data_IF_486262615737
#
_entry.id   IF_486262615737
#
_cell.length_a   1.000
_cell.length_b   1.000
_cell.length_c   1.000
_cell.angle_alpha   90.00
_cell.angle_beta   90.00
_cell.angle_gamma   90.00
#
_symmetry.space_group_name_H-M   'P 1'
#
loop_
_entity.id
_entity.type
_entity.pdbx_description
1 polymer ?
#
# COMPACT_ATOMS: atom_id res chain seq x y z
N UNK A 1 7.26 11.36 -18.18
CA UNK A 1 6.44 10.75 -18.59
C UNK A 1 6.34 10.98 -19.95
N UNK A 2 5.36 12.08 -19.95
CA UNK A 2 4.99 13.10 -21.69
C UNK A 2 5.63 12.34 -22.54
N UNK A 3 6.94 12.53 -22.32
CA UNK A 3 8.53 12.10 -23.69
C UNK A 3 8.12 10.70 -24.57
N UNK A 4 7.76 10.24 -23.02
CA UNK A 4 7.57 8.34 -23.51
C UNK A 4 6.02 8.16 -23.88
N UNK A 5 5.17 8.59 -23.62
CA UNK A 5 4.22 8.33 -24.23
C UNK A 5 4.08 8.93 -25.85
N UNK A 6 4.72 9.81 -26.09
CA UNK A 6 4.84 10.31 -27.65
C UNK A 6 5.32 9.95 -27.94
N UNK A 7 6.63 9.30 -27.52
CA UNK A 7 7.03 8.30 -28.24
C UNK A 7 7.19 6.61 -28.26
N UNK A 8 5.56 6.57 -28.09
CA UNK A 8 5.37 5.30 -27.55
C UNK A 8 5.84 4.21 -27.17
N UNK A 9 6.81 4.82 -26.26
CA UNK A 9 7.50 3.78 -24.95
C UNK A 9 6.82 3.63 -23.49
N UNK A 10 6.61 2.45 -23.57
CA UNK A 10 6.01 1.74 -22.31
C UNK A 10 6.95 2.14 -21.24
N UNK A 11 6.17 2.58 -20.10
CA UNK A 11 6.97 2.75 -18.60
C UNK A 11 6.35 1.79 -17.54
N UNK A 12 7.29 2.20 -16.47
CA UNK A 12 7.24 1.18 -15.16
C UNK A 12 7.72 2.34 -13.77
N UNK A 13 6.95 2.48 -13.32
CA UNK A 13 6.74 4.18 -12.28
C UNK A 13 6.22 3.74 -10.77
N UNK A 14 7.95 3.69 -10.41
CA UNK A 14 8.23 3.36 -8.49
C UNK A 14 8.21 4.34 -7.93
N UNK A 15 8.04 5.94 -8.37
CA UNK A 15 7.62 7.22 -7.43
C UNK A 15 6.14 6.88 -6.87
N UNK A 16 6.35 7.67 -5.53
CA UNK A 16 5.15 8.03 -5.20
C UNK A 16 4.58 9.72 -5.63
N UNK A 17 3.55 10.32 -5.26
CA UNK A 17 3.35 11.47 -5.82
C UNK A 17 2.45 11.99 -6.52
N UNK A 18 1.72 10.40 -7.28
CA UNK A 18 0.11 10.92 -8.05
C UNK A 18 -0.95 11.08 -7.28
N UNK A 19 -0.93 12.18 -7.66
CA UNK A 19 -2.39 12.81 -7.31
C UNK A 19 -3.74 12.47 -8.74
N UNK A 20 -4.78 12.64 -8.18
CA UNK A 20 -5.85 12.47 -9.37
C UNK A 20 -5.49 13.33 -10.64
N UNK A 21 -4.89 14.55 -10.03
CA UNK A 21 -4.80 15.70 -11.72
C UNK A 21 -3.92 14.85 -12.25
N UNK A 22 -2.69 14.50 -11.46
CA UNK A 22 -1.75 14.19 -12.67
C UNK A 22 -1.52 12.81 -13.13
N UNK A 23 -2.75 11.60 -12.46
CA UNK A 23 -3.32 10.66 -13.22
C UNK A 23 -4.41 11.25 -14.56
N UNK A 24 -5.20 11.98 -13.93
CA UNK A 24 -5.79 12.67 -15.54
C UNK A 24 -5.32 13.15 -16.38
N UNK A 25 -4.04 13.73 -15.95
CA UNK A 25 -3.18 14.19 -17.13
C UNK A 25 -2.59 13.39 -17.62
N UNK A 26 -1.65 12.21 -17.44
CA UNK A 26 -1.62 11.30 -17.80
C UNK A 26 -2.46 10.27 -18.89
N UNK A 27 -3.63 10.22 -18.32
CA UNK A 27 -5.15 9.19 -18.97
C UNK A 27 -4.85 10.15 -20.46
N UNK A 28 -5.24 11.30 -20.23
CA UNK A 28 -4.97 12.53 -21.58
C UNK A 28 -3.99 12.43 -22.43
N UNK A 29 -2.57 11.68 -22.35
CA UNK A 29 -1.61 11.60 -22.78
C UNK A 29 -1.88 10.41 -23.68
N UNK A 30 -2.21 9.29 -22.56
CA UNK A 30 -2.33 7.76 -23.29
C UNK A 30 -3.37 8.10 -24.15
N UNK A 31 -4.91 8.77 -24.35
CA UNK A 31 -5.79 8.79 -25.59
C UNK A 31 -5.14 9.33 -26.90
N UNK A 32 -4.11 10.12 -26.27
CA UNK A 32 -3.61 10.14 -28.12
C UNK A 32 -2.21 9.14 -28.01
N UNK A 33 -2.15 8.15 -27.47
CA UNK A 33 -1.13 7.01 -27.65
C UNK A 33 -1.36 5.28 -27.18
N UNK A 34 -2.97 5.39 -28.30
CA UNK A 34 -3.98 4.02 -27.69
C UNK A 34 -2.74 2.69 -27.37
N UNK A 35 -1.71 2.45 -27.88
CA UNK A 35 -0.71 1.21 -27.84
C UNK A 35 0.43 1.20 -26.44
N UNK A 36 0.51 2.49 -25.95
CA UNK A 36 1.22 2.39 -25.48
C UNK A 36 0.58 2.65 -23.53
N UNK A 37 1.93 1.75 -22.51
CA UNK A 37 1.45 1.38 -21.79
C UNK A 37 2.48 2.04 -20.27
N UNK A 38 1.61 2.86 -19.25
CA UNK A 38 2.12 3.09 -18.36
C UNK A 38 1.68 2.71 -16.71
N UNK A 39 2.57 2.11 -16.32
CA UNK A 39 2.12 1.06 -15.44
C UNK A 39 2.85 2.12 -14.26
N UNK A 40 1.76 2.84 -12.47
CA UNK A 40 2.17 3.18 -11.53
C UNK A 40 2.39 2.46 -10.75
N UNK A 41 3.45 1.91 -9.58
CA UNK A 41 3.38 1.15 -8.78
C UNK A 41 4.01 1.53 -7.46
N UNK A 42 2.98 2.14 -6.03
CA UNK A 42 3.67 2.81 -5.42
C UNK A 42 4.39 1.86 -4.68
N UNK A 43 4.43 0.47 -4.97
CA UNK A 43 5.13 -0.55 -4.03
C UNK A 43 5.33 -1.53 -5.16
N UNK A 44 6.28 -2.26 -5.09
CA UNK A 44 6.60 -3.41 -5.68
C UNK A 44 6.90 -4.56 -5.30
N UNK A 45 7.17 -4.32 -3.96
CA UNK A 45 7.13 -5.84 -3.31
C UNK A 45 6.00 -6.51 -3.29
N UNK A 46 6.27 -7.56 -3.93
CA UNK A 46 4.87 -8.89 -4.09
C UNK A 46 4.25 -8.81 -2.32
N UNK A 47 5.37 -9.08 -1.98
CA UNK A 47 4.98 -9.73 -0.06
C UNK A 47 3.94 -8.85 0.34
N UNK A 48 4.38 -7.36 0.67
CA UNK A 48 3.57 -6.07 0.85
C UNK A 48 2.01 -6.20 0.31
N UNK A 49 2.50 -6.14 -0.86
CA UNK A 49 1.29 -6.45 -2.14
C UNK A 49 0.14 -7.43 -1.81
N UNK A 50 0.45 -8.48 -0.97
CA UNK A 50 -0.42 -9.77 -0.42
C UNK A 50 -0.74 -9.18 0.44
N UNK A 51 0.28 -8.91 1.71
CA UNK A 51 -0.12 -8.95 3.01
C UNK A 51 -1.26 -7.24 2.86
N UNK A 52 -1.27 -6.20 2.44
CA UNK A 52 -2.38 -5.54 2.08
C UNK A 52 -3.62 -5.75 1.71
N UNK A 53 -3.83 -6.59 0.54
CA UNK A 53 -4.64 -7.57 0.26
C UNK A 53 -5.32 -8.17 1.48
N UNK A 54 -4.77 -9.52 1.97
CA UNK A 54 -4.86 -10.34 2.94
C UNK A 54 -5.75 -9.53 3.98
N UNK A 55 -4.90 -8.44 4.59
CA UNK A 55 -4.87 -7.46 5.85
C UNK A 55 -6.95 -7.29 5.72
N UNK A 56 -6.90 -6.26 4.26
CA UNK A 56 -8.33 -6.10 4.01
C UNK A 56 -9.52 -6.87 3.91
N UNK A 57 -9.37 -8.07 3.52
CA UNK A 57 -9.96 -9.48 3.36
C UNK A 57 -10.36 -9.87 4.98
N UNK A 58 -9.07 -9.88 5.83
CA UNK A 58 -9.21 -10.75 7.18
C UNK A 58 -10.17 -9.54 8.19
N UNK A 59 -9.76 -7.98 7.90
CA UNK A 59 -10.56 -6.82 8.46
C UNK A 59 -12.08 -6.71 8.81
N UNK A 60 -12.91 -7.40 7.69
CA UNK A 60 -14.25 -7.95 7.47
C UNK A 60 -14.82 -8.13 8.77
N UNK A 61 -13.89 -9.51 9.48
CA UNK A 61 -14.27 -10.54 10.22
C UNK A 61 -13.88 -10.16 12.00
N UNK A 62 -12.68 -9.45 12.01
CA UNK A 62 -12.33 -8.43 13.03
C UNK A 62 -12.74 -7.70 14.08
N UNK A 63 -13.31 -6.97 15.35
CA UNK A 63 -13.61 -6.31 16.07
C UNK A 63 -12.27 -5.07 15.84
N UNK A 64 -11.51 -5.59 16.26
CA UNK A 64 -10.19 -4.51 16.15
C UNK A 64 -9.17 -4.89 15.50
N UNK A 65 -8.43 -3.46 14.49
CA UNK A 65 -7.27 -3.92 13.72
C UNK A 65 -6.51 -2.21 13.90
N UNK A 66 -4.77 -2.86 14.18
CA UNK A 66 -4.39 -1.80 14.33
C UNK A 66 -2.70 -2.23 13.62
N UNK A 67 -2.38 -1.13 12.81
CA UNK A 67 -1.01 -1.18 12.53
C UNK A 67 0.47 -1.22 12.81
N UNK A 68 1.74 -2.34 12.35
CA UNK A 68 3.00 -1.45 13.32
C UNK A 68 3.73 -1.62 12.17
N UNK A 69 4.29 -0.32 11.33
CA UNK A 69 5.47 -0.64 10.77
C UNK A 69 6.52 -0.17 11.22
N UNK A 70 7.61 -0.53 11.04
CA UNK A 70 8.98 -0.64 11.33
C UNK A 70 10.17 -0.45 10.33
N UNK A 71 10.91 0.58 10.09
CA UNK A 71 11.85 1.20 9.05
C UNK A 71 13.29 1.32 10.02
N UNK A 72 13.88 1.85 9.22
CA UNK A 72 15.59 2.26 9.59
C UNK A 72 15.55 3.80 10.00
N UNK A 73 16.31 4.51 11.20
CA UNK A 73 15.98 5.66 11.54
C UNK A 73 16.14 6.67 10.56
N UNK A 74 16.89 6.65 8.87
CA UNK A 74 16.55 7.65 7.97
C UNK A 74 15.33 7.78 7.06
N UNK A 75 14.20 7.19 7.60
CA UNK A 75 12.73 7.10 6.89
C UNK A 75 12.00 8.37 7.31
N UNK A 76 12.19 9.38 6.32
CA UNK A 76 11.51 10.67 6.48
C UNK A 76 9.95 10.98 6.80
N UNK A 77 9.43 10.07 5.97
CA UNK A 77 7.59 9.47 6.65
C UNK A 77 7.18 9.09 7.56
N UNK A 78 6.42 9.28 8.43
CA UNK A 78 5.99 8.50 9.21
C UNK A 78 4.36 9.09 9.39
N UNK A 79 3.19 7.93 9.41
CA UNK A 79 3.32 6.70 8.82
C UNK A 79 4.00 6.51 7.03
N UNK A 80 4.72 4.98 7.63
CA UNK A 80 5.12 5.08 5.49
C UNK A 80 3.67 4.88 4.97
N UNK A 81 3.99 5.44 3.56
CA UNK A 81 3.41 5.30 2.47
C UNK A 81 2.25 3.79 2.25
N UNK A 82 3.12 2.61 3.00
CA UNK A 82 3.14 1.41 2.51
C UNK A 82 1.87 1.16 3.58
N UNK A 83 2.15 1.99 5.17
CA UNK A 83 1.25 1.33 6.18
C UNK A 83 0.16 2.34 5.88
N UNK A 84 0.14 3.45 5.52
CA UNK A 84 -1.00 4.48 5.52
C UNK A 84 -2.09 4.33 4.12
N UNK A 85 -1.53 3.36 3.13
CA UNK A 85 -2.23 2.69 2.33
C UNK A 85 -2.94 1.28 2.72
N UNK A 86 -2.44 0.42 3.47
CA UNK A 86 -3.25 -0.07 4.00
C UNK A 86 -4.02 -0.25 5.11
N UNK A 87 -3.92 1.07 6.03
CA UNK A 87 -4.89 1.54 7.12
C UNK A 87 -6.04 1.64 6.14
N UNK A 88 -6.21 2.95 4.69
CA UNK A 88 -6.64 2.97 3.76
C UNK A 88 -7.37 2.05 3.28
N UNK A 89 -7.15 0.67 3.47
CA UNK A 89 -7.92 0.22 2.22
C UNK A 89 -8.57 -1.08 4.11
N UNK A 90 -7.86 -1.27 5.06
CA UNK A 90 -8.34 -2.05 5.78
C UNK A 90 -9.89 -1.02 6.30
N UNK A 91 -9.80 0.08 6.47
CA UNK A 91 -11.00 1.07 6.60
C UNK A 91 -12.09 1.73 6.07
N UNK A 92 -11.92 0.84 4.43
CA UNK A 92 -12.75 1.01 3.40
C UNK A 92 -13.07 -0.51 3.28
N UNK A 93 -12.64 -1.74 3.73
CA UNK A 93 -13.26 -3.14 3.64
C UNK A 93 -14.09 -3.41 5.38
N UNK A 94 -13.65 -2.97 6.24
CA UNK A 94 -14.54 -2.87 7.20
C UNK A 94 -15.75 -2.01 7.07
N UNK A 95 -15.75 -0.89 6.54
CA UNK A 95 -17.16 -0.05 6.58
C UNK A 95 -17.91 -0.80 5.41
N UNK A 96 -17.00 -1.17 4.14
CA UNK A 96 -18.26 -2.06 3.50
C UNK A 96 -18.74 -3.13 4.05
N UNK A 97 -18.16 -3.95 5.14
CA UNK A 97 -18.72 -4.98 6.29
C UNK A 97 -19.83 -4.49 6.95
N UNK A 98 -20.14 -2.75 7.21
CA UNK A 98 -21.05 -2.38 8.06
C UNK A 98 -20.66 -2.59 9.79
N UNK A 99 -18.86 -2.65 10.16
CA UNK A 99 -18.49 -2.59 11.00
C UNK A 99 -18.05 -1.14 11.69
N UNK A 100 -18.55 -0.53 12.88
CA UNK A 100 -18.44 0.27 13.88
C UNK A 100 -16.48 0.69 14.17
N UNK A 101 -16.07 1.72 14.95
CA UNK A 101 -15.00 1.97 15.21
C UNK A 101 -15.04 0.69 15.80
N UNK A 102 -13.43 0.85 15.95
CA UNK A 102 -12.72 -0.61 16.90
C UNK A 102 -12.88 -0.40 18.43
N UNK A 103 -13.39 -1.27 19.10
CA UNK A 103 -12.58 -0.78 21.15
C UNK A 103 -12.08 -0.16 21.30
N UNK A 104 -12.43 1.19 21.72
CA UNK A 104 -10.81 1.78 22.64
C UNK A 104 -11.41 2.82 23.92
N UNK A 105 -11.15 1.86 25.14
CA UNK A 105 -11.61 3.04 26.26
C UNK A 105 -10.41 3.71 27.11
N UNK A 106 -9.74 4.13 26.19
CA UNK A 106 -8.14 4.61 26.48
C UNK A 106 -8.98 6.51 26.80
N UNK A 107 -8.95 6.84 28.49
CA UNK A 107 -9.45 8.02 28.63
C UNK A 107 -8.26 8.79 28.77
N UNK A 108 -7.05 7.96 29.05
CA UNK A 108 -5.91 8.90 29.83
C UNK A 108 -4.86 8.51 28.46
N UNK A 109 -3.96 9.11 28.20
CA UNK A 109 -2.98 8.92 27.23
C UNK A 109 -1.71 10.15 27.01
N UNK A 110 -0.58 9.63 26.80
CA UNK A 110 0.61 11.28 26.27
C UNK A 110 -0.08 11.12 25.11
N UNK A 111 0.86 12.29 24.48
CA UNK A 111 0.46 12.64 22.97
C UNK A 111 1.18 11.42 22.28
N UNK A 112 0.70 11.00 21.03
CA UNK A 112 1.30 10.08 20.48
C UNK A 112 1.13 8.51 21.24
N UNK A 113 0.55 8.39 21.75
CA UNK A 113 0.92 6.68 22.39
C UNK A 113 0.24 5.84 21.94
N UNK A 114 -1.26 6.53 21.38
CA UNK A 114 -1.84 5.47 20.47
C UNK A 114 -1.95 5.42 18.96
N UNK A 115 -0.66 5.53 18.30
CA UNK A 115 -0.25 6.28 17.26
C UNK A 115 -0.88 7.28 16.60
N UNK A 116 -0.33 6.81 15.22
CA UNK A 116 -1.36 8.15 14.03
C UNK A 116 -2.61 7.58 13.73
N UNK A 117 -4.04 8.35 13.57
CA UNK A 117 -5.38 7.69 13.23
C UNK A 117 -5.13 8.16 11.60
N UNK A 118 -5.67 7.05 11.07
CA UNK A 118 -5.64 6.73 9.81
C UNK A 118 -7.18 6.33 9.37
N UNK A 119 -7.99 7.37 8.76
CA UNK A 119 -9.24 6.31 9.00
C UNK A 119 -10.23 6.01 9.91
N UNK A 120 -10.15 5.86 11.18
CA UNK A 120 -10.53 5.01 12.14
C UNK A 120 -9.12 4.08 12.67
N UNK A 121 -7.94 3.52 11.89
CA UNK A 121 -7.43 2.69 11.39
C UNK A 121 -6.06 3.37 12.82
N UNK A 122 -5.88 3.13 13.64
CA UNK A 122 -4.41 3.00 14.46
C UNK A 122 -3.20 2.51 13.75
N UNK A 123 -1.97 3.56 13.63
CA UNK A 123 -1.15 2.95 12.81
C UNK A 123 0.23 3.62 13.77
N UNK A 124 1.17 2.68 14.69
CA UNK A 124 2.29 3.11 14.89
C UNK A 124 3.48 2.59 14.00
N UNK A 125 4.42 3.75 14.25
CA UNK A 125 5.59 3.60 13.53
C UNK A 125 7.44 3.66 14.13
N UNK A 126 7.54 2.88 14.19
CA UNK A 126 8.64 2.47 14.69
C UNK A 126 10.04 3.21 13.69
N UNK A 127 11.16 3.30 14.72
CA UNK A 127 12.40 3.71 13.95
C UNK A 127 13.43 3.26 14.70
N UNK A 128 14.05 1.91 14.32
CA UNK A 128 14.66 1.36 15.09
C UNK A 128 16.19 1.19 14.41
N UNK A 129 17.11 0.83 14.27
CA UNK A 129 18.56 0.78 13.64
C UNK A 129 18.51 -0.55 12.80
N UNK A 130 18.72 -1.60 12.24
CA UNK A 130 19.17 -2.65 11.63
C UNK A 130 17.46 -3.09 11.07
N UNK A 131 16.40 -2.30 11.19
CA UNK A 131 14.86 -2.70 10.42
C UNK A 131 15.32 -2.02 9.16
N UNK A 132 15.22 -2.61 7.92
CA UNK A 132 14.85 -1.89 6.66
C UNK A 132 13.52 -1.65 6.15
N UNK A 133 12.33 -2.71 6.00
CA UNK A 133 10.78 -1.81 5.69
C UNK A 133 10.42 -3.07 6.16
N UNK A 134 9.32 -3.19 7.22
CA UNK A 134 8.60 -4.33 7.78
C UNK A 134 7.23 -3.63 8.49
N UNK A 135 6.17 -4.38 8.02
CA UNK A 135 4.90 -4.00 8.36
C UNK A 135 4.24 -5.29 9.37
N UNK A 136 3.16 -5.33 10.68
CA UNK A 136 2.18 -6.38 10.99
C UNK A 136 1.14 -5.19 10.84
N UNK A 137 -0.25 -6.21 10.68
CA UNK A 137 -1.20 -5.62 10.64
C UNK A 137 -1.90 -6.62 11.56
N UNK A 138 -2.33 -6.82 13.23
CA UNK A 138 -2.80 -7.11 14.42
C UNK A 138 -4.36 -7.04 14.17
N UNK A 139 -4.99 -8.33 13.75
CA UNK A 139 -6.71 -7.98 13.95
C UNK A 139 -6.58 -9.11 15.24
N UNK A 140 -7.93 -8.48 15.93
CA UNK A 140 -8.21 -8.44 17.45
C UNK A 140 -9.74 -9.03 17.14
N UNK A 141 -10.28 -10.28 17.54
CA UNK A 141 -11.26 -10.67 17.60
C UNK A 141 -11.63 -11.13 19.26
N UNK A 142 -12.81 -11.63 19.71
CA UNK A 142 -13.03 -12.69 20.94
C UNK A 142 -12.24 -13.76 20.90
N UNK A 143 -11.19 -13.86 22.09
CA UNK A 143 -10.66 -14.96 22.05
C UNK A 143 -9.78 -15.22 21.27
N UNK A 144 -9.27 -14.12 19.79
CA UNK A 144 -8.24 -14.60 19.21
C UNK A 144 -7.58 -13.65 18.59
N UNK A 145 -6.56 -13.53 18.24
CA UNK A 145 -5.45 -12.59 17.54
C UNK A 145 -5.18 -13.15 16.06
N UNK A 146 -5.15 -12.54 14.74
CA UNK A 146 -4.90 -12.49 13.86
C UNK A 146 -3.69 -11.88 13.05
N UNK A 147 -2.33 -11.94 13.00
CA UNK A 147 -1.28 -11.03 12.50
C UNK A 147 -0.72 -11.57 11.17
N UNK A 148 -0.66 -10.68 10.26
CA UNK A 148 -0.61 -10.74 9.06
C UNK A 148 1.11 -10.04 9.13
N UNK A 149 1.75 -10.65 8.74
CA UNK A 149 3.43 -9.78 8.67
C UNK A 149 3.87 -9.68 7.49
N UNK A 150 4.72 -8.92 6.88
CA UNK A 150 5.71 -8.53 5.91
C UNK A 150 6.75 -8.07 6.21
N UNK A 151 7.71 -8.88 6.08
CA UNK A 151 9.05 -8.48 6.07
C UNK A 151 10.18 -7.91 4.81
N UNK A 152 10.61 -6.87 4.59
CA UNK A 152 11.70 -6.75 3.44
C UNK A 152 12.80 -6.45 4.18
N UNK A 153 13.67 -7.48 3.89
CA UNK A 153 15.26 -7.58 4.20
C UNK A 153 16.29 -6.94 3.09
N UNK A 154 15.85 -6.81 2.07
CA UNK A 154 16.87 -6.42 1.16
C UNK A 154 16.14 -5.41 0.42
N UNK A 155 16.80 -4.59 -0.72
CA UNK A 155 15.75 -4.22 -1.56
C UNK A 155 15.81 -4.95 -2.89
N UNK A 156 16.21 -6.28 -3.08
CA UNK A 156 16.17 -7.33 -3.67
C UNK A 156 14.98 -7.98 -3.78
N UNK A 157 14.11 -7.78 -2.50
CA UNK A 157 13.15 -7.82 -2.56
C UNK A 157 11.38 -6.99 -3.64
N UNK A 158 12.17 -5.99 -3.97
CA UNK A 158 11.00 -5.28 -4.71
C UNK A 158 11.35 -5.89 -6.46
N UNK A 159 12.84 -6.25 -6.22
CA UNK A 159 13.19 -7.02 -7.52
C UNK A 159 12.40 -7.83 -8.71
N UNK A 160 11.25 -8.86 -7.84
CA UNK A 160 9.85 -9.31 -8.98
C UNK A 160 8.86 -8.76 -9.17
N UNK A 161 8.64 -8.26 -8.33
CA UNK A 161 7.38 -7.21 -9.01
C UNK A 161 7.90 -5.99 -9.81
N UNK A 162 9.15 -5.33 -10.06
CA UNK A 162 9.81 -4.66 -11.08
C UNK A 162 10.07 -5.54 -12.32
N UNK A 163 10.18 -6.77 -12.12
CA UNK A 163 10.53 -7.80 -13.52
C UNK A 163 9.00 -8.25 -14.08
N UNK A 164 8.18 -8.10 -12.66
CA UNK A 164 6.87 -8.64 -13.70
C UNK A 164 5.69 -7.33 -14.47
N UNK A 165 6.22 -6.37 -13.53
CA UNK A 165 5.94 -5.15 -14.26
C UNK A 165 6.49 -4.96 -16.10
N UNK A 166 7.79 -4.90 -16.13
CA UNK A 166 8.47 -4.43 -17.28
C UNK A 166 7.75 -5.85 -18.49
N UNK A 167 7.90 -6.99 -17.88
CA UNK A 167 7.56 -8.22 -18.95
C UNK A 167 5.59 -7.91 -19.41
N UNK A 168 4.92 -7.32 -18.26
CA UNK A 168 3.12 -7.12 -18.99
C UNK A 168 2.61 -6.37 -19.82
N UNK A 169 4.08 -4.97 -19.22
CA UNK A 169 3.79 -3.42 -19.55
C UNK A 169 3.31 -3.56 -21.21
N UNK A 170 3.75 -4.22 -22.27
CA UNK A 170 3.57 -4.41 -23.49
C UNK A 170 2.06 -4.72 -24.11
N UNK A 171 2.21 -5.31 -23.21
CA UNK A 171 0.67 -6.22 -23.33
C UNK A 171 -0.66 -5.58 -22.50
N UNK A 172 -0.22 -4.52 -21.71
CA UNK A 172 -1.43 -3.53 -21.09
C UNK A 172 -1.24 -2.08 -21.20
N UNK A 173 -1.69 -1.93 -22.46
CA UNK A 173 -2.21 -0.34 -23.02
C UNK A 173 -3.20 0.66 -22.06
N UNK A 174 -2.36 1.45 -21.99
CA UNK A 174 -3.48 2.71 -21.33
C UNK A 174 -2.73 2.40 -19.67
N UNK A 175 -2.99 2.99 -18.69
CA UNK A 175 -2.96 3.45 -17.64
C UNK A 175 -2.92 2.16 -16.53
N UNK A 176 -1.89 1.92 -15.97
CA UNK A 176 -2.37 0.65 -14.89
C UNK A 176 -1.34 1.51 -13.11
N UNK A 177 -2.66 1.43 -12.44
CA UNK A 177 -2.21 2.03 -10.89
C UNK A 177 -2.33 0.37 -9.98
N UNK A 178 -1.00 0.25 -9.11
CA UNK A 178 -1.20 -0.52 -8.27
C UNK A 178 -0.27 -1.89 -9.17
N UNK A 179 0.04 -2.64 -8.36
CA UNK A 179 1.10 -3.66 -8.54
C UNK A 179 0.04 -4.67 -9.03
N UNK A 180 -0.98 -4.65 -7.28
CA UNK A 180 -2.03 -5.80 -7.80
C UNK A 180 -3.01 -6.37 -8.80
N UNK A 181 -2.85 -5.29 -9.61
CA UNK A 181 -3.41 -5.18 -10.95
C UNK A 181 -2.45 -6.09 -12.27
N UNK A 182 -1.45 -6.52 -11.63
CA UNK A 182 -0.74 -7.55 -12.43
C UNK A 182 -0.70 -8.81 -11.86
N UNK A 183 -1.12 -8.96 -10.63
CA UNK A 183 -1.05 -10.05 -9.67
C UNK A 183 -2.61 -10.84 -9.67
N UNK A 184 -3.07 -10.57 -10.76
CA UNK A 184 -5.01 -11.14 -10.93
C UNK A 184 -5.59 -11.28 -9.62
N UNK A 185 -5.46 -10.51 -8.41
CA UNK A 185 -5.63 -10.13 -7.21
C UNK A 185 -7.06 -9.16 -7.42
N UNK A 186 -8.23 -9.73 -8.13
CA UNK A 186 -9.47 -8.91 -8.37
C UNK A 186 -10.05 -9.67 -7.08
#
# INVERSE_FOLDING_TARGET
>A
LEFCVDHGIHAVVGTTGFDADRLATLERWLAGSPATGVLIAPNFSIGAVLMMRFAAEAARFYESVEIVELHHPDKADAPSGTARRTAELVAAARREAGLGPAPDATSTALEGARGADVDGVRVHGLRIRGMVAHQEVVLGGVGETLTIRHDSMDRASFTPGVLASLRAIADRPGLTVGLEKLLDLD
#
